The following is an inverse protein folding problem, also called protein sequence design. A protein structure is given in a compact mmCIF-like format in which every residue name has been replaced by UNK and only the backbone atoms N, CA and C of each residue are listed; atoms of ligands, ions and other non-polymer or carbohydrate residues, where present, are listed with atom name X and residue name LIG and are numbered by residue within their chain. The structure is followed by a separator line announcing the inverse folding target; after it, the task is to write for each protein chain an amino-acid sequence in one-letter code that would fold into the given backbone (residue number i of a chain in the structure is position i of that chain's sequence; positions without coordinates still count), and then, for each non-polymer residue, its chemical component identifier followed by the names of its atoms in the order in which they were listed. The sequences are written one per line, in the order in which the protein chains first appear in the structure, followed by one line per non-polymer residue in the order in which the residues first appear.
data_IF_504552802870
#
_entry.id   IF_504552802870
#
_cell.length_a   1.000
_cell.length_b   1.000
_cell.length_c   1.000
_cell.angle_alpha   90.00
_cell.angle_beta   90.00
_cell.angle_gamma   90.00
#
_symmetry.space_group_name_H-M   'P 1'
#
loop_
_entity.id
_entity.type
_entity.pdbx_description
1 polymer ?
#
# COMPACT_ATOMS: atom_id res chain seq x y z
N UNK A 1 15.22 -14.18 -22.60
CA UNK A 1 15.77 -13.36 -21.66
C UNK A 1 15.85 -12.33 -21.92
N UNK A 2 14.72 -11.60 -21.21
CA UNK A 2 14.53 -9.73 -21.38
C UNK A 2 15.20 -9.28 -20.83
N UNK A 3 15.80 -8.58 -21.63
CA UNK A 3 17.31 -7.36 -21.58
C UNK A 3 16.65 -6.35 -20.83
N UNK A 4 16.00 -5.83 -19.61
CA UNK A 4 15.70 -4.92 -18.94
C UNK A 4 17.23 -3.75 -18.95
N UNK A 5 16.64 -2.84 -20.03
CA UNK A 5 17.78 -1.48 -20.56
C UNK A 5 18.53 -1.11 -19.01
N UNK A 6 19.66 -2.14 -19.45
CA UNK A 6 21.22 -2.36 -18.22
C UNK A 6 21.91 -1.08 -18.09
N UNK A 7 21.27 0.67 -18.80
CA UNK A 7 21.41 1.58 -18.67
C UNK A 7 21.32 2.86 -18.14
N UNK A 8 20.59 2.46 -16.70
CA UNK A 8 19.51 3.13 -15.83
C UNK A 8 19.95 3.18 -14.62
N UNK A 9 21.00 1.88 -13.93
CA UNK A 9 21.48 2.15 -12.83
C UNK A 9 22.86 1.21 -13.07
N UNK A 10 23.79 1.58 -11.77
CA UNK A 10 24.97 1.17 -11.18
C UNK A 10 25.64 -0.33 -12.14
N UNK A 11 26.20 -0.80 -12.78
CA UNK A 11 25.89 -2.06 -13.00
C UNK A 11 25.09 -2.87 -14.04
N UNK A 12 25.86 -4.25 -13.59
CA UNK A 12 24.81 -5.54 -14.28
C UNK A 12 24.14 -5.48 -12.96
N UNK A 13 23.07 -4.98 -13.25
CA UNK A 13 21.63 -5.59 -12.14
C UNK A 13 20.97 -6.76 -12.95
N UNK A 14 21.47 -7.95 -11.46
CA UNK A 14 20.21 -9.17 -12.02
C UNK A 14 19.10 -8.63 -11.78
N UNK A 15 17.97 -9.42 -12.38
CA UNK A 15 16.57 -9.82 -11.56
C UNK A 15 15.96 -9.19 -10.10
N UNK A 16 16.85 -9.42 -9.38
CA UNK A 16 16.70 -10.00 -7.39
C UNK A 16 17.61 -8.68 -7.18
N UNK A 17 18.06 -7.69 -7.91
CA UNK A 17 18.45 -6.30 -7.38
C UNK A 17 17.53 -5.23 -7.95
N UNK A 18 16.78 -5.08 -9.06
CA UNK A 18 15.31 -4.86 -9.24
C UNK A 18 14.24 -4.98 -8.25
N UNK A 19 14.03 -5.86 -7.61
CA UNK A 19 13.28 -6.49 -6.79
C UNK A 19 13.23 -6.35 -5.59
N UNK A 20 14.65 -6.53 -5.29
CA UNK A 20 14.63 -5.71 -4.01
C UNK A 20 14.64 -3.88 -4.07
N UNK A 21 15.16 -3.00 -4.66
CA UNK A 21 14.57 -1.65 -5.41
C UNK A 21 12.73 -1.68 -4.76
N UNK A 22 12.51 -2.32 -5.56
CA UNK A 22 11.03 -2.35 -5.94
C UNK A 22 10.67 -2.53 -4.11
N UNK A 23 10.74 -3.80 -3.60
CA UNK A 23 10.22 -4.31 -2.27
C UNK A 23 10.80 -3.07 -1.47
N UNK A 24 11.75 -2.43 -1.38
CA UNK A 24 12.55 -1.51 -0.72
C UNK A 24 11.55 -0.24 -0.66
N UNK A 25 11.64 0.38 -1.41
CA UNK A 25 9.99 1.59 -2.11
C UNK A 25 9.02 1.19 -1.36
N UNK A 26 8.46 -0.12 -2.14
CA UNK A 26 6.86 -0.08 -1.80
C UNK A 26 6.75 -0.31 -0.31
N UNK A 27 7.48 -0.97 0.45
CA UNK A 27 7.85 -1.01 2.07
C UNK A 27 7.92 0.52 2.73
N UNK A 28 8.69 1.69 1.93
CA UNK A 28 8.73 2.53 2.27
C UNK A 28 10.20 2.61 3.56
N UNK A 29 11.29 1.47 2.90
CA UNK A 29 12.26 1.61 3.92
C UNK A 29 13.60 2.34 3.84
N UNK A 30 13.66 1.79 1.85
CA UNK A 30 14.18 2.55 1.36
C UNK A 30 15.83 2.35 1.83
N UNK A 31 16.33 1.65 1.96
CA UNK A 31 17.98 2.06 2.04
C UNK A 31 18.77 2.46 1.37
N UNK A 32 18.41 2.61 0.32
CA UNK A 32 19.32 3.75 -0.76
C UNK A 32 20.53 3.21 -1.41
N UNK A 33 20.64 2.45 -1.07
CA UNK A 33 21.95 1.11 -1.82
C UNK A 33 21.22 1.22 -3.38
N UNK A 34 20.49 0.92 -3.86
CA UNK A 34 19.71 0.83 -5.34
C UNK A 34 19.01 2.38 -5.44
N UNK A 35 19.13 3.43 -6.02
CA UNK A 35 18.94 4.69 -7.02
C UNK A 35 18.74 4.63 -8.31
N UNK A 36 17.87 5.25 -8.23
CA UNK A 36 17.33 5.79 -9.86
C UNK A 36 18.30 7.24 -10.72
N UNK A 37 18.84 6.77 -10.91
CA UNK A 37 20.31 7.79 -11.55
C UNK A 37 20.33 8.60 -12.71
N UNK A 38 18.75 8.26 -13.73
CA UNK A 38 18.30 9.25 -14.49
C UNK A 38 16.99 9.57 -14.38
N UNK A 39 16.72 10.49 -15.68
CA UNK A 39 15.66 11.00 -14.73
C UNK A 39 14.24 10.48 -15.22
N UNK A 40 14.50 9.83 -16.45
CA UNK A 40 13.46 8.54 -16.63
C UNK A 40 12.87 7.70 -15.76
N UNK A 41 13.94 7.19 -14.84
CA UNK A 41 14.03 6.14 -13.69
C UNK A 41 13.30 6.93 -12.49
N UNK A 42 13.49 7.80 -12.33
CA UNK A 42 13.35 9.09 -11.17
C UNK A 42 11.64 8.70 -11.47
N UNK A 43 10.78 9.61 -12.70
CA UNK A 43 9.60 9.48 -13.02
C UNK A 43 9.01 8.33 -12.92
N UNK A 44 9.13 7.13 -13.29
CA UNK A 44 9.12 5.93 -12.61
C UNK A 44 8.59 5.28 -11.12
N UNK A 45 10.18 5.78 -10.62
CA UNK A 45 9.62 5.26 -9.23
C UNK A 45 8.84 6.55 -8.34
N UNK A 46 8.80 8.01 -9.38
CA UNK A 46 7.65 8.66 -8.50
C UNK A 46 6.30 8.04 -8.63
N UNK A 47 6.26 7.75 -9.70
CA UNK A 47 4.66 6.74 -10.03
C UNK A 47 4.54 6.11 -9.39
N UNK A 48 5.48 5.16 -9.16
CA UNK A 48 5.02 3.85 -8.15
C UNK A 48 4.71 4.23 -6.81
N UNK A 49 5.79 5.67 -6.28
CA UNK A 49 5.18 5.80 -4.82
C UNK A 49 3.90 6.45 -4.52
N UNK A 50 3.35 7.06 -6.13
CA UNK A 50 2.09 7.23 -5.58
C UNK A 50 1.12 6.15 -5.98
N UNK A 51 1.66 5.21 -6.64
CA UNK A 51 0.45 4.45 -6.76
C UNK A 51 0.91 3.52 -5.38
N UNK A 52 1.71 3.26 -4.48
CA UNK A 52 1.43 2.65 -3.27
C UNK A 52 0.71 2.79 -2.29
N UNK A 53 0.93 4.90 -2.03
CA UNK A 53 -0.19 5.19 -1.24
C UNK A 53 -1.63 4.94 -1.73
N UNK A 54 -1.67 5.02 -3.20
CA UNK A 54 -3.63 5.18 -3.34
C UNK A 54 -3.72 3.21 -3.17
N UNK A 55 -3.03 2.56 -3.17
CA UNK A 55 -3.35 0.97 -2.44
C UNK A 55 -3.12 0.53 -1.23
N UNK A 56 -2.39 1.18 -0.28
CA UNK A 56 -2.25 1.75 1.14
C UNK A 56 -3.33 2.49 1.52
N UNK A 57 -3.81 3.51 0.84
CA UNK A 57 -5.46 4.10 1.61
C UNK A 57 -6.77 2.99 1.19
N UNK A 58 -6.59 2.46 -0.34
CA UNK A 58 -7.76 1.80 -0.63
C UNK A 58 -8.03 -0.13 0.49
N UNK A 59 -6.71 -0.26 0.50
CA UNK A 59 -6.48 -1.51 1.75
C UNK A 59 -7.02 -1.03 2.87
N UNK A 60 -6.62 0.22 3.54
CA UNK A 60 -7.17 0.78 4.87
C UNK A 60 -8.79 1.19 4.95
N UNK A 61 -9.30 1.64 3.53
CA UNK A 61 -11.01 1.64 3.56
C UNK A 61 -11.32 0.44 3.09
N UNK A 62 -10.94 -0.47 3.05
CA UNK A 62 -11.59 -1.89 3.17
C UNK A 62 -11.59 -2.72 4.42
N UNK A 63 -10.43 -2.16 4.95
CA UNK A 63 -10.62 -2.87 6.37
C UNK A 63 -11.53 -1.84 7.28
N UNK A 64 -11.31 -0.44 7.47
CA UNK A 64 -12.11 0.21 7.59
C UNK A 64 -13.71 -0.10 7.62
N UNK A 65 -14.03 -0.42 6.51
CA UNK A 65 -15.63 -0.97 6.11
C UNK A 65 -16.02 -2.04 6.61
N UNK A 66 -14.90 -2.91 6.58
CA UNK A 66 -15.52 -4.13 7.41
C UNK A 66 -15.44 -3.99 8.95
N UNK A 67 -15.05 -2.71 9.86
CA UNK A 67 -15.23 -2.82 10.89
C UNK A 67 -16.14 -2.39 11.73
N UNK A 68 -16.37 -1.25 10.60
CA UNK A 68 -17.70 -0.13 10.65
C UNK A 68 -19.28 -1.09 11.00
N UNK A 69 -18.91 -2.04 9.92
CA UNK A 69 -19.87 -2.89 9.55
C UNK A 69 -20.44 -3.64 10.63
N UNK A 70 -19.55 -4.37 11.85
CA UNK A 70 -19.36 -5.09 12.97
C UNK A 70 -20.02 -3.90 14.27
N UNK A 71 -19.61 -2.67 14.06
CA UNK A 71 -19.92 -1.83 14.56
C UNK A 71 -21.60 -1.47 14.98
N UNK A 72 -21.85 -1.42 13.84
CA UNK A 72 -23.50 -1.10 13.65
C UNK A 72 -24.30 -2.03 13.93
N UNK A 73 -23.80 -3.53 14.31
CA UNK A 73 -24.60 -4.57 14.79
C UNK A 73 -24.32 -4.55 16.17
N UNK A 74 -23.47 -4.25 16.71
CA UNK A 74 -23.58 -3.88 18.08
C UNK A 74 -24.53 -2.94 18.46
N UNK A 75 -24.99 -1.87 18.32
CA UNK A 75 -25.32 -0.78 18.37
C UNK A 75 -26.98 -0.72 18.90
N UNK A 76 -27.42 -1.72 17.71
CA UNK A 76 -29.21 -2.36 17.30
C UNK A 76 -29.49 -2.90 18.53
N UNK A 77 -28.49 -3.47 19.01
CA UNK A 77 -29.27 -4.68 20.28
C UNK A 77 -29.29 -4.34 21.80
N UNK A 78 -28.96 -2.83 22.44
CA UNK A 78 -28.83 -1.91 22.83
C UNK A 78 -29.78 -1.06 23.32
N UNK A 79 -30.75 -0.52 22.40
CA UNK A 79 -31.94 0.25 21.45
C UNK A 79 -33.18 -0.43 22.12
N UNK A 80 -34.07 -0.85 23.58
CA UNK A 80 -34.93 -0.65 23.49
C UNK A 80 -35.90 -2.15 23.47
N UNK A 81 -36.73 -2.53 24.15
CA UNK A 81 -37.74 -1.36 25.58
C UNK A 81 -37.59 -2.23 26.46
N UNK A 82 -37.42 -1.61 27.69
CA UNK A 82 -37.54 -1.49 28.98
C UNK A 82 -38.78 -1.03 28.98
N UNK A 83 -40.29 -0.33 28.26
CA UNK A 83 -41.47 0.41 28.26
C UNK A 83 -42.30 -0.50 28.23
N UNK A 84 -42.16 -1.68 28.84
CA UNK A 84 -43.59 -2.91 28.49
C UNK A 84 -43.79 -3.36 29.99
N UNK A 85 -43.40 -2.92 31.00
CA UNK A 85 -43.46 -3.00 32.41
C UNK A 85 -44.76 -2.05 33.13
N UNK A 86 -44.90 -0.74 32.29
CA UNK A 86 -45.53 0.08 32.79
C UNK A 86 -46.92 0.36 32.50
N UNK A 87 -47.52 -0.77 32.15
CA UNK A 87 -48.89 -0.48 32.18
C UNK A 87 -49.46 -1.76 32.41
#
# INVERSE_FOLDING_TARGET
MATMSASNFDGRLTHTDGLYFAVTVFSTVGFGDITAKTEAARLVVTGQMVADLVILGLALKIVSGAVSRRRQSGDADGAQPDQQIRR
#
